data_IF_843119899497
#
_entry.id   IF_843119899497
#
_cell.length_a   1.000
_cell.length_b   1.000
_cell.length_c   1.000
_cell.angle_alpha   90.00
_cell.angle_beta   90.00
_cell.angle_gamma   90.00
#
_symmetry.space_group_name_H-M   'P 1'
#
loop_
_entity.id
_entity.type
_entity.pdbx_description
1 polymer ?
#
# COMPACT_ATOMS: atom_id res chain seq x y z
N UNK A 1 -24.45 -51.53 31.57
CA UNK A 1 -24.91 -51.24 30.47
C UNK A 1 -24.84 -49.87 30.37
N UNK A 2 -23.42 -49.21 29.72
CA UNK A 2 -23.60 -47.56 29.08
C UNK A 2 -24.24 -47.64 27.95
N UNK A 3 -25.42 -46.81 27.04
CA UNK A 3 -25.05 -46.84 25.99
C UNK A 3 -24.10 -45.43 25.88
N UNK A 4 -23.31 -45.78 24.61
CA UNK A 4 -22.91 -44.52 24.01
C UNK A 4 -24.00 -43.32 23.74
N UNK A 5 -23.68 -42.37 23.91
CA UNK A 5 -24.50 -40.82 23.13
C UNK A 5 -24.34 -40.84 22.19
N UNK A 6 -25.38 -41.14 20.85
CA UNK A 6 -25.32 -40.84 19.85
C UNK A 6 -24.78 -39.26 19.58
N UNK A 7 -24.04 -38.86 19.44
CA UNK A 7 -23.15 -37.34 19.59
C UNK A 7 -23.98 -36.56 17.93
N UNK A 8 -24.81 -35.85 17.32
CA UNK A 8 -25.40 -35.84 16.49
C UNK A 8 -23.67 -35.52 15.70
N UNK A 9 -23.87 -35.65 14.51
CA UNK A 9 -22.90 -35.06 13.17
C UNK A 9 -22.39 -33.77 13.37
N UNK A 10 -21.41 -33.19 13.96
CA UNK A 10 -21.03 -31.75 13.57
C UNK A 10 -21.10 -31.25 12.01
N UNK A 11 -21.54 -32.11 11.20
CA UNK A 11 -21.35 -31.97 9.84
C UNK A 11 -22.93 -30.70 9.55
N UNK A 12 -23.46 -29.87 10.62
CA UNK A 12 -24.04 -28.80 9.71
C UNK A 12 -23.77 -27.81 10.78
N UNK A 13 -22.38 -26.68 9.88
CA UNK A 13 -22.88 -25.66 9.89
C UNK A 13 -22.14 -25.26 8.87
N UNK A 14 -22.41 -25.20 7.67
CA UNK A 14 -22.31 -24.30 6.50
C UNK A 14 -23.54 -24.78 5.11
N UNK A 15 -24.81 -24.54 5.86
CA UNK A 15 -25.76 -24.29 4.67
C UNK A 15 -26.50 -22.85 5.08
N UNK A 16 -25.39 -21.82 5.37
CA UNK A 16 -25.63 -20.16 5.15
C UNK A 16 -24.91 -19.84 4.20
N UNK A 17 -25.64 -19.11 2.97
CA UNK A 17 -25.04 -18.53 1.92
C UNK A 17 -23.39 -18.36 1.41
N UNK A 18 -23.46 -18.75 0.37
CA UNK A 18 -21.79 -18.50 0.23
C UNK A 18 -21.16 -17.34 -0.06
N UNK A 19 -22.00 -16.30 0.95
CA UNK A 19 -21.37 -14.74 1.07
C UNK A 19 -21.43 -14.51 2.24
N UNK A 20 -20.14 -14.24 2.68
CA UNK A 20 -19.98 -13.43 3.66
C UNK A 20 -18.69 -13.61 4.20
N UNK A 21 -17.74 -13.71 3.92
CA UNK A 21 -16.27 -13.12 4.49
C UNK A 21 -15.53 -12.34 3.29
N UNK A 22 -15.22 -11.23 4.04
CA UNK A 22 -14.82 -9.97 3.01
C UNK A 22 -13.50 -10.67 2.05
N UNK A 23 -13.71 -11.18 1.41
CA UNK A 23 -12.29 -11.24 0.40
C UNK A 23 -11.93 -10.76 -0.88
N UNK A 24 -11.64 -9.85 -0.46
CA UNK A 24 -11.00 -9.27 -1.33
C UNK A 24 -10.17 -10.10 -2.79
N UNK A 25 -10.77 -9.68 -3.95
CA UNK A 25 -9.93 -10.66 -5.17
C UNK A 25 -8.85 -10.70 -5.10
N UNK A 26 -8.42 -11.39 -5.83
CA UNK A 26 -6.30 -11.36 -5.46
C UNK A 26 -5.87 -10.41 -6.53
N UNK A 27 -6.95 -9.73 -7.13
CA UNK A 27 -6.41 -8.46 -8.21
C UNK A 27 -6.58 -7.46 -7.75
N UNK A 28 -7.54 -7.16 -6.51
CA UNK A 28 -8.01 -5.90 -5.29
C UNK A 28 -6.65 -6.01 -4.74
N UNK A 29 -5.96 -6.99 -3.88
CA UNK A 29 -4.90 -7.14 -3.14
C UNK A 29 -4.05 -6.86 -3.72
N UNK A 30 -3.41 -7.22 -5.20
CA UNK A 30 -2.30 -6.94 -5.62
C UNK A 30 -2.57 -5.26 -5.93
N UNK A 31 -3.64 -4.96 -6.02
CA UNK A 31 -3.44 -3.20 -6.70
C UNK A 31 -3.75 -2.56 -5.68
N UNK A 32 -3.69 -3.00 -4.04
CA UNK A 32 -3.63 -2.25 -2.70
C UNK A 32 -1.57 -2.64 -2.80
N UNK A 33 -1.07 -3.46 -3.22
CA UNK A 33 0.46 -3.80 -2.46
C UNK A 33 0.99 -3.12 -3.78
N UNK A 34 0.55 -3.15 -4.60
CA UNK A 34 1.22 -1.94 -5.98
C UNK A 34 0.94 -0.86 -5.52
N UNK A 35 -0.04 -0.35 -4.70
CA UNK A 35 -0.51 1.02 -4.65
C UNK A 35 0.82 1.64 -3.38
N UNK A 36 0.74 0.54 -2.63
CA UNK A 36 2.35 0.59 -1.64
C UNK A 36 3.26 0.86 -2.19
N UNK A 37 3.92 0.28 -2.78
CA UNK A 37 4.87 0.44 -3.35
C UNK A 37 5.00 1.64 -4.12
N UNK A 38 4.41 2.26 -5.02
CA UNK A 38 4.21 3.23 -5.63
C UNK A 38 4.40 4.68 -4.85
N UNK A 39 3.31 4.47 -3.65
CA UNK A 39 3.25 5.24 -2.17
C UNK A 39 4.61 5.58 -1.90
N UNK A 40 5.53 4.09 -1.06
CA UNK A 40 6.85 4.48 -1.07
C UNK A 40 7.81 5.22 -1.80
N UNK A 41 7.72 4.43 -3.36
CA UNK A 41 8.40 5.57 -4.11
C UNK A 41 8.61 6.65 -4.18
N UNK A 42 7.00 7.21 -4.61
CA UNK A 42 6.64 8.96 -4.57
C UNK A 42 7.44 9.30 -3.06
N UNK A 43 7.00 8.67 -2.20
CA UNK A 43 7.90 9.89 -0.88
C UNK A 43 9.32 10.18 -1.08
N UNK A 44 10.08 8.63 -1.48
CA UNK A 44 11.82 8.79 -1.70
C UNK A 44 11.88 9.87 -2.96
N UNK A 45 11.28 10.16 -4.19
CA UNK A 45 11.08 11.08 -4.88
C UNK A 45 10.79 12.58 -4.59
N UNK A 46 10.08 12.12 -3.36
CA UNK A 46 9.56 13.71 -2.52
C UNK A 46 10.94 14.41 -1.72
N UNK A 47 11.31 13.50 -0.86
CA UNK A 47 12.79 13.53 -0.67
C UNK A 47 13.89 13.67 -1.40
N UNK A 48 14.30 13.13 -2.44
CA UNK A 48 14.69 13.71 -3.55
C UNK A 48 14.75 15.21 -3.98
N UNK A 49 13.27 15.58 -4.56
CA UNK A 49 13.15 16.70 -4.89
C UNK A 49 13.56 17.87 -4.35
N UNK A 50 13.74 17.37 -2.55
CA UNK A 50 13.83 18.53 -2.00
C UNK A 50 15.57 18.46 -2.01
N UNK A 51 16.13 17.33 -2.08
CA UNK A 51 17.79 17.30 -2.04
C UNK A 51 18.62 17.85 -3.26
N UNK A 52 17.99 17.55 -4.46
CA UNK A 52 18.30 18.05 -5.40
C UNK A 52 17.36 17.98 -6.49
N UNK A 53 16.45 19.25 -6.59
CA UNK A 53 15.13 19.94 -7.57
C UNK A 53 15.42 19.53 -9.03
N UNK A 54 14.69 18.84 -9.76
CA UNK A 54 14.84 18.75 -11.04
C UNK A 54 13.39 18.66 -11.57
N UNK A 55 12.95 19.19 -12.61
CA UNK A 55 11.71 18.93 -13.84
C UNK A 55 11.21 17.38 -13.95
N UNK A 56 12.17 16.93 -14.08
CA UNK A 56 12.45 15.42 -14.21
C UNK A 56 11.69 15.05 -12.97
N UNK A 57 12.01 14.96 -11.51
CA UNK A 57 11.48 14.39 -10.50
C UNK A 57 10.35 14.82 -10.58
N UNK A 58 10.14 16.69 -10.71
CA UNK A 58 8.38 16.96 -10.40
C UNK A 58 7.87 15.77 -11.57
N UNK A 59 8.03 16.05 -12.59
CA UNK A 59 7.36 15.43 -13.50
C UNK A 59 6.67 13.49 -13.19
N UNK A 60 7.96 12.89 -12.66
CA UNK A 60 7.85 11.98 -12.14
C UNK A 60 7.02 11.67 -11.10
N UNK A 61 6.85 12.55 -9.81
CA UNK A 61 6.07 12.59 -8.89
C UNK A 61 5.06 12.86 -9.00
N UNK A 62 4.55 13.27 -9.87
CA UNK A 62 2.85 13.85 -10.36
C UNK A 62 2.28 12.78 -11.27
N UNK A 63 3.38 11.76 -12.20
CA UNK A 63 3.15 10.53 -12.37
C UNK A 63 2.25 9.77 -11.35
N UNK A 64 3.51 9.59 -10.45
CA UNK A 64 3.29 8.74 -9.34
C UNK A 64 2.30 8.52 -8.95
N UNK A 65 1.90 10.12 -8.03
CA UNK A 65 0.32 10.20 -8.07
C UNK A 65 -0.68 9.79 -8.70
N UNK A 66 -0.36 10.25 -10.23
CA UNK A 66 -1.70 9.97 -10.79
C UNK A 66 -2.25 8.33 -10.33
N UNK A 67 -0.97 7.88 -10.51
CA UNK A 67 -1.37 6.43 -10.48
C UNK A 67 -1.48 5.89 -9.26
N UNK A 68 -0.98 6.13 -8.51
CA UNK A 68 -1.43 5.54 -6.72
C UNK A 68 -2.54 6.56 -6.39
N UNK A 69 -3.34 7.16 -7.40
CA UNK A 69 -4.58 7.70 -6.63
C UNK A 69 -5.75 6.83 -7.69
N UNK A 70 -5.41 6.42 -8.71
CA UNK A 70 -5.68 5.36 -10.15
C UNK A 70 -6.22 4.40 -8.98
N UNK A 71 -4.61 3.43 -8.47
CA UNK A 71 -5.31 2.08 -7.76
C UNK A 71 -5.79 2.33 -6.31
N UNK A 72 -6.18 3.29 -5.93
CA UNK A 72 -6.76 4.04 -4.34
C UNK A 72 -8.03 4.30 -4.91
N UNK A 73 -8.71 4.42 -6.18
CA UNK A 73 -10.22 4.50 -6.12
C UNK A 73 -10.26 6.04 -5.77
N UNK A 74 -9.17 7.01 -6.63
CA UNK A 74 -9.18 8.16 -7.19
C UNK A 74 -8.89 9.13 -5.57
N UNK A 75 -8.69 8.94 -4.45
CA UNK A 75 -7.85 9.34 -3.56
C UNK A 75 -6.26 9.54 -3.82
N UNK A 76 -6.50 10.93 -3.59
CA UNK A 76 -5.06 11.56 -3.92
C UNK A 76 -4.13 11.09 -2.51
N UNK A 77 -2.89 10.84 -2.93
CA UNK A 77 -1.80 10.11 -2.24
C UNK A 77 -1.37 11.57 -1.37
N UNK A 78 -1.16 11.18 0.21
CA UNK A 78 -0.60 12.57 0.87
C UNK A 78 1.11 12.42 0.48
N UNK A 79 1.83 13.70 0.47
CA UNK A 79 2.84 14.05 -0.18
C UNK A 79 3.87 15.15 1.15
N UNK A 80 4.79 14.14 1.05
CA UNK A 80 5.69 14.97 1.87
C UNK A 80 6.08 16.21 1.29
N UNK A 81 5.67 17.55 1.97
CA UNK A 81 5.75 19.37 1.58
C UNK A 81 7.45 19.29 2.14
N UNK A 82 8.01 19.82 0.65
CA UNK A 82 9.36 20.36 0.81
C UNK A 82 9.42 21.64 2.02
N UNK A 83 8.25 21.98 2.19
CA UNK A 83 8.30 22.81 3.86
C UNK A 83 8.40 21.97 5.72
N UNK A 84 8.86 20.37 5.36
CA UNK A 84 9.29 20.24 6.09
C UNK A 84 10.37 20.47 6.99
N UNK A 85 10.48 21.10 7.82
CA UNK A 85 11.56 21.87 8.73
C UNK A 85 11.45 20.64 9.47
N UNK A 86 12.65 20.36 9.85
CA UNK A 86 13.61 19.81 10.54
C UNK A 86 14.51 18.47 10.73
N UNK A 87 14.63 18.39 8.83
CA UNK A 87 15.75 17.26 8.23
C UNK A 87 16.42 18.16 7.04
N UNK A 88 17.93 18.39 7.15
CA UNK A 88 18.70 18.60 6.40
C UNK A 88 18.67 18.12 4.85
N UNK A 89 18.38 18.43 3.75
CA UNK A 89 17.92 17.28 2.62
C UNK A 89 19.53 16.73 2.36
N UNK A 90 19.71 15.38 2.76
CA UNK A 90 21.14 14.60 2.67
C UNK A 90 21.07 13.58 1.55
N UNK A 91 20.92 14.35 0.30
CA UNK A 91 21.46 13.57 -0.96
C UNK A 91 22.29 12.16 -1.03
N UNK A 92 23.61 12.57 -0.44
CA UNK A 92 24.44 10.89 0.03
C UNK A 92 23.64 10.08 1.08
N UNK A 93 23.19 10.13 1.52
CA UNK A 93 22.12 9.48 3.11
C UNK A 93 21.06 8.56 2.27
N UNK A 94 20.59 9.40 1.54
CA UNK A 94 19.64 8.85 0.27
C UNK A 94 20.15 7.49 -0.57
N UNK A 95 21.41 7.84 -1.21
CA UNK A 95 21.72 7.32 -1.81
C UNK A 95 22.48 5.84 -1.41
N UNK A 96 22.67 6.22 0.05
CA UNK A 96 23.36 4.89 0.58
C UNK A 96 22.24 3.95 1.58
N UNK A 97 20.89 4.60 1.70
CA UNK A 97 19.98 3.85 1.66
C UNK A 97 19.29 3.36 0.97
N UNK A 98 19.55 3.86 -0.64
CA UNK A 98 19.12 2.86 -1.67
C UNK A 98 20.21 1.53 -2.27
N UNK A 99 21.43 1.52 -1.66
CA UNK A 99 22.37 0.56 -2.09
C UNK A 99 22.49 0.13 -0.72
N UNK A 100 21.95 -0.05 0.14
CA UNK A 100 21.80 -0.94 1.14
C UNK A 100 20.64 -2.32 1.08
#
# INVERSE_FOLDING_TARGET
MYEPIRAKSVHSTMAGTPHDFPHRSREEELDIQLAGHLAALLAVTDELRVAAPSADLDTAAERLAGEVARLRGGRTPARASATTTGREPNAAALHRRAHA
#
